data_IF_863218836084
#
_entry.id   IF_863218836084
#
_cell.length_a   1.000
_cell.length_b   1.000
_cell.length_c   1.000
_cell.angle_alpha   90.00
_cell.angle_beta   90.00
_cell.angle_gamma   90.00
#
_symmetry.space_group_name_H-M   'P 1'
#
loop_
_entity.id
_entity.type
_entity.pdbx_description
1 polymer ?
#
# COMPACT_ATOMS: atom_id res chain seq x y z
N UNK A 1 17.55 -15.85 11.76
CA UNK A 1 17.76 -15.07 10.09
C UNK A 1 17.98 -13.71 10.81
N UNK A 2 19.20 -13.12 10.60
CA UNK A 2 19.24 -11.53 11.43
C UNK A 2 18.47 -10.53 10.58
N UNK A 3 18.39 -9.56 10.95
CA UNK A 3 17.16 -8.60 10.26
C UNK A 3 18.33 -7.09 10.84
N UNK A 4 18.99 -6.84 9.95
CA UNK A 4 19.34 -5.60 9.54
C UNK A 4 18.88 -4.18 9.77
N UNK A 5 19.18 -3.20 10.54
CA UNK A 5 18.32 -1.96 10.74
C UNK A 5 18.65 -1.01 9.70
N UNK A 6 18.19 -0.61 8.41
CA UNK A 6 18.35 0.21 7.51
C UNK A 6 18.02 1.80 7.11
N UNK A 7 18.74 2.68 7.24
CA UNK A 7 18.21 4.34 7.75
C UNK A 7 18.36 5.35 6.56
N UNK A 8 17.49 5.46 5.65
CA UNK A 8 17.42 5.99 4.62
C UNK A 8 16.97 7.40 4.65
N UNK A 9 17.96 8.65 3.87
CA UNK A 9 17.70 9.64 4.32
C UNK A 9 17.91 10.35 2.84
N UNK A 10 17.59 11.75 2.86
CA UNK A 10 17.56 12.45 1.39
C UNK A 10 18.57 13.67 1.76
N UNK A 11 19.93 13.27 0.88
CA UNK A 11 20.96 14.55 0.75
C UNK A 11 21.05 14.82 -0.86
N UNK A 12 20.40 16.09 -1.35
CA UNK A 12 20.59 16.69 -2.39
C UNK A 12 19.59 15.59 -3.30
N UNK A 13 20.60 14.98 -4.51
CA UNK A 13 20.21 14.40 -5.52
C UNK A 13 20.34 12.61 -5.06
N UNK A 14 20.60 12.39 -3.62
CA UNK A 14 21.22 10.81 -3.54
C UNK A 14 20.23 10.61 -2.25
N UNK A 15 20.03 9.69 -2.13
CA UNK A 15 19.21 8.74 -1.21
C UNK A 15 20.73 8.21 -0.47
N UNK A 16 20.84 8.45 0.89
CA UNK A 16 21.68 7.70 1.81
C UNK A 16 21.29 6.58 1.94
N UNK A 17 22.12 5.42 2.33
CA UNK A 17 21.55 4.17 3.20
C UNK A 17 22.38 3.89 4.39
N UNK A 18 22.12 4.02 5.42
CA UNK A 18 22.98 4.07 6.54
C UNK A 18 22.91 2.28 7.32
N UNK A 19 23.32 1.69 7.75
CA UNK A 19 23.38 0.15 7.93
C UNK A 19 24.55 0.60 9.09
N UNK A 20 23.54 1.11 10.48
CA UNK A 20 24.34 1.33 11.82
C UNK A 20 24.80 0.53 12.29
N UNK A 21 24.28 -0.87 12.53
CA UNK A 21 25.30 -2.39 12.84
C UNK A 21 26.72 -2.67 12.61
N UNK A 22 26.75 -2.05 11.12
CA UNK A 22 27.92 -2.15 10.38
C UNK A 22 28.67 -0.95 9.95
N UNK A 23 28.74 0.39 10.70
CA UNK A 23 29.24 1.49 10.67
C UNK A 23 28.68 1.50 8.86
N UNK A 24 28.05 0.99 8.49
CA UNK A 24 28.09 1.17 6.91
C UNK A 24 27.11 2.31 6.11
N UNK A 25 27.78 2.89 4.92
CA UNK A 25 27.35 3.99 4.17
C UNK A 25 26.81 3.39 2.98
N UNK A 26 26.03 3.21 2.10
CA UNK A 26 26.60 3.46 1.02
C UNK A 26 24.88 4.52 0.22
N UNK A 27 24.65 4.78 -1.09
CA UNK A 27 23.83 5.49 -1.52
C UNK A 27 22.68 4.97 -3.03
N UNK A 28 21.83 5.41 -3.32
CA UNK A 28 21.26 5.23 -4.54
C UNK A 28 20.15 6.25 -4.82
N UNK A 29 19.80 6.62 -6.10
CA UNK A 29 19.58 7.60 -7.15
C UNK A 29 17.74 7.62 -6.89
N UNK A 30 17.50 6.22 -6.07
CA UNK A 30 16.14 6.40 -6.54
C UNK A 30 15.67 5.79 -5.04
N UNK A 31 14.71 5.94 -4.68
CA UNK A 31 14.16 5.46 -2.98
C UNK A 31 14.01 3.62 -3.57
N UNK A 32 13.45 3.60 -4.35
CA UNK A 32 13.52 1.52 -4.70
C UNK A 32 14.48 0.98 -5.01
N UNK A 33 15.58 1.85 -4.86
CA UNK A 33 17.18 1.10 -5.10
C UNK A 33 17.57 1.11 -3.67
N UNK A 34 17.49 1.58 -2.24
CA UNK A 34 18.28 1.91 -1.47
C UNK A 34 18.01 0.13 -0.60
N UNK A 35 17.10 -0.67 -0.92
CA UNK A 35 17.20 -2.24 -0.05
C UNK A 35 18.22 -2.54 -0.28
N UNK A 36 17.88 -2.83 -2.08
CA UNK A 36 19.13 -3.73 -2.98
C UNK A 36 20.47 -3.21 -2.66
N UNK A 37 20.45 -1.83 -2.65
CA UNK A 37 22.01 -1.14 -2.00
C UNK A 37 22.22 -1.76 -0.27
N UNK A 38 21.43 -1.53 0.39
CA UNK A 38 21.40 -2.14 1.74
C UNK A 38 21.79 -3.31 1.71
N UNK A 39 21.35 -4.39 0.59
CA UNK A 39 21.45 -6.04 1.19
C UNK A 39 22.96 -6.64 0.23
N UNK A 40 22.76 -5.62 -0.89
CA UNK A 40 24.81 -5.61 -1.69
C UNK A 40 25.59 -5.33 -0.66
N UNK A 41 25.50 -4.16 -0.21
CA UNK A 41 26.42 -4.20 1.23
C UNK A 41 26.77 -4.83 2.07
N UNK A 42 25.56 -5.17 2.91
CA UNK A 42 25.75 -6.31 3.83
C UNK A 42 26.12 -7.36 3.95
N UNK A 43 25.58 -8.05 2.52
CA UNK A 43 25.86 -9.23 1.79
C UNK A 43 27.94 -9.54 1.70
N UNK A 44 28.43 -8.36 0.94
CA UNK A 44 29.48 -8.09 0.89
C UNK A 44 30.84 -8.11 2.13
N UNK A 45 29.93 -7.12 3.22
CA UNK A 45 30.70 -6.87 4.47
C UNK A 45 30.67 -7.90 5.13
N UNK A 46 29.71 -8.74 5.38
CA UNK A 46 29.56 -9.78 6.09
C UNK A 46 29.71 -10.87 5.60
N UNK A 47 29.94 -11.40 4.32
CA UNK A 47 30.18 -12.74 3.70
C UNK A 47 28.99 -13.50 3.36
N UNK A 48 27.48 -12.95 4.03
CA UNK A 48 26.66 -13.40 4.13
C UNK A 48 25.81 -13.40 2.43
N UNK A 49 25.04 -14.31 2.44
CA UNK A 49 24.72 -14.89 0.47
C UNK A 49 23.41 -14.08 0.92
N UNK A 50 23.42 -12.94 -0.27
CA UNK A 50 22.15 -12.14 -0.26
C UNK A 50 20.88 -12.38 -0.09
N UNK A 51 20.99 -13.69 -0.31
CA UNK A 51 19.51 -13.70 -0.60
C UNK A 51 18.87 -14.24 1.09
N UNK A 52 20.02 -14.62 2.20
CA UNK A 52 19.71 -14.56 3.60
C UNK A 52 19.81 -12.99 4.29
N UNK A 53 20.43 -12.09 3.56
CA UNK A 53 20.09 -10.66 4.13
C UNK A 53 18.88 -9.98 4.12
N UNK A 54 18.44 -10.17 5.37
CA UNK A 54 17.04 -9.27 5.90
C UNK A 54 17.58 -7.92 6.26
N UNK A 55 16.40 -7.21 6.14
CA UNK A 55 16.40 -5.72 5.74
C UNK A 55 14.99 -5.01 6.44
N UNK A 56 15.71 -3.84 7.29
CA UNK A 56 14.08 -3.24 7.64
C UNK A 56 14.22 -2.09 7.64
N UNK A 57 13.60 -1.12 6.84
CA UNK A 57 14.12 -0.04 6.02
C UNK A 57 13.11 1.54 6.62
N UNK A 58 13.83 2.20 7.66
CA UNK A 58 13.52 3.31 7.94
C UNK A 58 12.93 4.15 6.72
N UNK A 59 12.56 5.01 6.16
CA UNK A 59 12.98 6.45 5.58
C UNK A 59 12.29 7.72 6.11
N UNK A 60 13.68 8.53 6.40
CA UNK A 60 13.41 9.90 6.82
C UNK A 60 14.05 10.63 5.85
N UNK A 61 12.70 12.00 5.80
CA UNK A 61 12.93 13.28 4.51
C UNK A 61 12.80 14.49 5.08
N UNK A 62 14.10 15.32 5.60
CA UNK A 62 13.85 16.20 6.11
C UNK A 62 13.49 16.29 7.73
N UNK A 63 12.20 16.93 7.78
CA UNK A 63 11.60 16.78 9.25
C UNK A 63 10.77 15.65 9.34
N UNK A 64 10.42 15.06 8.36
CA UNK A 64 9.71 13.89 8.27
C UNK A 64 10.41 12.69 8.41
N UNK A 65 9.97 12.07 9.72
CA UNK A 65 11.16 11.13 10.21
C UNK A 65 10.07 9.44 10.12
N UNK A 66 8.99 9.71 10.23
CA UNK A 66 8.01 8.82 9.75
C UNK A 66 7.74 8.38 8.68
N UNK A 67 8.03 8.60 7.65
CA UNK A 67 7.72 8.84 6.22
C UNK A 67 6.83 6.99 5.84
N UNK A 68 7.67 6.12 6.41
CA UNK A 68 8.12 4.65 5.81
C UNK A 68 6.42 4.64 6.48
N UNK A 69 5.91 4.61 7.71
CA UNK A 69 5.05 4.25 8.98
C UNK A 69 3.75 4.97 8.51
N UNK A 70 4.07 5.91 8.14
CA UNK A 70 2.39 6.65 7.32
C UNK A 70 2.47 6.42 6.03
N UNK A 71 2.87 6.03 5.24
CA UNK A 71 2.99 5.62 3.77
C UNK A 71 1.96 3.91 4.29
N UNK A 72 2.92 3.25 4.94
CA UNK A 72 1.92 2.22 5.50
C UNK A 72 0.52 1.90 5.39
N UNK A 73 0.36 3.13 6.40
CA UNK A 73 -0.76 2.98 6.94
C UNK A 73 -1.77 3.65 5.90
N UNK A 74 -1.13 4.84 4.97
CA UNK A 74 -1.78 4.89 3.89
C UNK A 74 -2.87 3.54 2.89
N UNK A 75 -1.25 2.88 3.06
CA UNK A 75 -1.72 1.64 1.84
C UNK A 75 -3.00 0.75 2.67
N UNK A 76 -2.66 0.44 3.79
CA UNK A 76 -3.51 -0.13 4.53
C UNK A 76 -4.84 0.30 4.54
N UNK A 77 -4.80 1.56 4.94
CA UNK A 77 -6.50 2.31 4.54
C UNK A 77 -7.10 2.40 3.18
N UNK A 78 -6.30 2.60 1.89
CA UNK A 78 -6.79 1.88 0.91
C UNK A 78 -7.54 0.84 0.72
N UNK A 79 -6.21 -0.37 0.79
CA UNK A 79 -7.04 -2.08 0.68
C UNK A 79 -8.09 -1.90 1.44
N UNK A 80 -8.77 -1.48 3.26
CA UNK A 80 -9.51 -1.55 3.59
C UNK A 80 -11.12 -0.72 2.78
N UNK A 81 -10.81 0.88 2.46
CA UNK A 81 -11.51 1.02 1.69
C UNK A 81 -11.76 0.27 0.36
N UNK A 82 -11.09 -0.08 -0.19
CA UNK A 82 -11.04 -0.90 -1.82
C UNK A 82 -11.98 -2.48 -1.43
N UNK A 83 -11.80 -3.01 -0.13
CA UNK A 83 -12.52 -4.07 0.32
C UNK A 83 -14.43 -3.75 0.85
N UNK A 84 -14.53 -2.58 1.45
CA UNK A 84 -15.36 -1.88 1.91
C UNK A 84 -16.08 -1.49 0.49
N UNK A 85 -15.55 -1.42 -0.51
CA UNK A 85 -16.23 -0.77 -1.60
C UNK A 85 -16.65 -1.57 -2.72
N UNK A 86 -15.71 -2.74 -2.73
CA UNK A 86 -15.97 -4.24 -3.37
C UNK A 86 -17.44 -4.97 -2.48
N UNK A 87 -17.65 -4.98 -1.14
CA UNK A 87 -18.36 -5.36 -0.90
C UNK A 87 -19.53 -4.79 -0.73
N UNK A 88 -19.97 -3.57 -0.40
CA UNK A 88 -20.92 -2.20 -0.99
C UNK A 88 -21.35 -2.70 -2.35
N UNK A 89 -20.78 -2.78 -3.12
CA UNK A 89 -20.91 -3.08 -4.71
C UNK A 89 -21.73 -4.61 -4.87
N UNK A 90 -21.22 -4.97 -3.75
CA UNK A 90 -21.93 -6.89 -4.08
C UNK A 90 -23.35 -7.27 -3.49
N UNK A 91 -23.17 -6.43 -2.34
CA UNK A 91 -24.67 -6.20 -1.63
C UNK A 91 -25.84 -5.06 -2.29
N UNK A 92 -25.36 -4.32 -3.07
CA UNK A 92 -26.09 -3.68 -3.64
C UNK A 92 -26.69 -4.01 -4.87
N UNK A 93 -25.95 -4.38 -5.45
CA UNK A 93 -26.46 -5.95 -6.75
C UNK A 93 -27.53 -7.13 -6.02
N UNK A 94 -26.84 -7.33 -5.62
CA UNK A 94 -28.10 -8.45 -4.72
C UNK A 94 -29.06 -7.76 -4.26
N UNK A 95 -29.21 -6.73 -3.41
CA UNK A 95 -30.50 -6.33 -3.17
C UNK A 95 -31.35 -5.53 -3.97
N UNK A 96 -30.30 -4.90 -4.93
CA UNK A 96 -30.97 -4.59 -6.10
C UNK A 96 -32.21 -5.72 -7.14
N UNK A 97 -31.71 -6.60 -7.18
CA UNK A 97 -32.14 -7.95 -8.19
C UNK A 97 -33.26 -8.22 -7.22
N UNK A 98 -33.08 -8.53 -5.95
CA UNK A 98 -34.01 -9.00 -5.26
C UNK A 98 -35.44 -8.06 -5.13
N UNK A 99 -34.82 -6.53 -5.15
CA UNK A 99 -36.30 -5.76 -5.26
C UNK A 99 -37.07 -5.75 -6.35
N UNK A 100 -36.09 -5.91 -7.43
CA UNK A 100 -36.66 -6.00 -8.82
C UNK A 100 -37.77 -7.51 -9.00
N UNK A 101 -37.08 -7.97 -8.28
CA UNK A 101 -38.04 -9.54 -8.19
C UNK A 101 -39.32 -9.66 -7.38
N UNK A 102 -39.00 -8.35 -6.74
CA UNK A 102 -40.49 -7.91 -5.97
C UNK A 102 -41.37 -6.96 -6.41
N UNK A 103 -40.99 -7.27 -7.90
CA UNK A 103 -41.85 -5.74 -8.91
C UNK A 103 -41.26 -4.25 -8.41
N UNK A 104 -40.30 -3.53 -7.43
CA UNK A 104 -39.86 -2.94 -7.06
C UNK A 104 -39.65 -1.74 -8.33
N UNK A 105 -40.36 -0.66 -8.27
CA UNK A 105 -40.39 0.22 -9.22
C UNK A 105 -38.21 0.75 -9.30
N UNK A 106 -37.29 0.46 -10.41
CA UNK A 106 -36.30 0.77 -10.49
C UNK A 106 -35.51 2.25 -9.76
N UNK A 107 -36.66 3.02 -9.75
CA UNK A 107 -36.71 4.42 -9.45
C UNK A 107 -35.95 4.34 -7.78
N UNK A 108 -37.35 3.62 -7.25
CA UNK A 108 -37.47 3.64 -5.87
C UNK A 108 -35.92 2.63 -5.40
N UNK A 109 -35.75 1.96 -6.26
CA UNK A 109 -34.11 0.97 -6.19
C UNK A 109 -33.02 1.65 -5.68
N UNK A 110 -33.59 2.90 -6.68
CA UNK A 110 -32.37 3.97 -6.96
C UNK A 110 -32.02 4.68 -5.68
N UNK A 111 -33.29 5.07 -5.11
CA UNK A 111 -33.78 6.37 -3.84
C UNK A 111 -33.01 5.58 -2.72
N UNK A 112 -33.79 3.99 -2.68
CA UNK A 112 -33.09 3.22 -1.20
C UNK A 112 -31.79 3.37 -1.32
N UNK A 113 -31.12 2.69 -2.54
CA UNK A 113 -29.92 2.39 -2.65
C UNK A 113 -29.57 3.78 -2.28
N UNK A 114 -29.16 5.08 -2.57
CA UNK A 114 -28.64 6.14 -2.70
C UNK A 114 -27.63 5.83 -3.72
N UNK A 115 -28.59 5.95 -4.88
CA UNK A 115 -27.77 6.08 -6.53
C UNK A 115 -28.62 6.36 -7.43
N UNK A 116 -28.24 6.62 -8.91
CA UNK A 116 -29.12 7.36 -9.38
C UNK A 116 -29.87 5.94 -10.26
N UNK A 117 -30.71 6.50 -11.05
CA UNK A 117 -31.59 5.95 -11.97
C UNK A 117 -30.96 4.66 -12.40
N UNK A 118 -30.12 5.00 -13.49
CA UNK A 118 -28.87 4.78 -14.28
C UNK A 118 -28.00 3.45 -13.29
N UNK A 119 -27.71 3.99 -12.48
CA UNK A 119 -26.85 3.09 -11.68
C UNK A 119 -27.55 1.76 -11.36
N UNK A 120 -28.78 2.22 -10.16
CA UNK A 120 -29.88 1.15 -9.98
C UNK A 120 -30.32 0.00 -11.38
N UNK A 121 -30.71 0.80 -12.37
CA UNK A 121 -30.93 -0.15 -13.71
C UNK A 121 -29.59 -0.96 -14.00
N UNK A 122 -28.68 -0.28 -14.09
CA UNK A 122 -27.27 -1.00 -14.36
C UNK A 122 -26.85 -2.36 -13.24
N UNK A 123 -27.80 -2.33 -12.09
CA UNK A 123 -27.27 -3.25 -11.14
C UNK A 123 -28.50 -4.48 -10.98
N UNK A 124 -29.56 -3.61 -11.71
CA UNK A 124 -30.77 -4.90 -11.55
C UNK A 124 -30.44 -5.53 -13.16
N UNK A 125 -29.59 -5.33 -13.83
CA UNK A 125 -29.68 -5.75 -15.11
C UNK A 125 -28.10 -6.89 -15.46
N UNK A 126 -26.90 -6.54 -14.19
CA UNK A 126 -26.01 -6.86 -14.11
C UNK A 126 -25.84 -8.40 -13.44
#
# INVERSE_FOLDING_TARGET
MKVYKVEVTRDGKWWMVSIPELDGLTQARRLGETEQMAREFIAVETGTPIADVVVDVGVAVGAVTDASARAEQIRKDREEAARLESLALTESRILAQCLAKENVPVRDIGELLGVTFQRASQLVNS
#
